data_IF_351239016522
#
_entry.id   IF_351239016522
#
_cell.length_a   1.000
_cell.length_b   1.000
_cell.length_c   1.000
_cell.angle_alpha   90.00
_cell.angle_beta   90.00
_cell.angle_gamma   90.00
#
_symmetry.space_group_name_H-M   'P 1'
#
loop_
_entity.id
_entity.type
_entity.pdbx_description
1 polymer ?
#
# COMPACT_ATOMS: atom_id res chain seq x y z
N UNK A 1 -6.85 8.70 21.30
CA UNK A 1 -7.61 8.18 20.60
C UNK A 1 -7.96 7.39 20.20
N UNK A 2 -9.07 6.88 19.48
CA UNK A 2 -9.55 5.58 19.17
C UNK A 2 -9.43 5.27 17.94
N UNK A 3 -9.27 4.34 17.26
CA UNK A 3 -9.34 3.58 16.28
C UNK A 3 -10.38 2.40 16.02
N UNK A 4 -10.89 2.34 14.78
CA UNK A 4 -11.61 1.62 14.64
C UNK A 4 -11.81 0.03 14.72
N UNK A 5 -10.32 0.07 14.20
CA UNK A 5 -9.76 -1.68 14.45
C UNK A 5 -8.99 -1.85 15.41
N UNK A 6 -9.28 -1.05 16.52
CA UNK A 6 -8.84 -1.54 18.21
C UNK A 6 -9.36 -0.84 19.19
N UNK A 7 -10.14 -1.63 20.00
CA UNK A 7 -10.59 -1.07 21.22
C UNK A 7 -10.16 -0.45 22.26
N UNK A 8 -9.08 -0.26 22.20
CA UNK A 8 -8.07 0.63 23.31
C UNK A 8 -7.93 1.70 22.95
N UNK A 9 -7.78 2.83 23.43
CA UNK A 9 -7.35 4.19 23.37
C UNK A 9 -5.99 4.32 23.07
N UNK A 10 -5.46 4.66 21.35
CA UNK A 10 -4.14 4.92 21.39
C UNK A 10 -3.53 5.85 22.03
N UNK A 11 -2.46 6.26 22.71
CA UNK A 11 -1.67 7.13 22.55
C UNK A 11 -0.20 8.05 21.73
N UNK A 12 -0.61 9.14 21.35
CA UNK A 12 0.76 9.71 20.81
C UNK A 12 2.09 8.96 21.13
N UNK A 13 3.00 8.80 20.24
CA UNK A 13 4.33 8.79 21.18
C UNK A 13 5.46 9.01 19.88
N UNK A 14 6.31 9.54 20.07
CA UNK A 14 7.83 9.23 19.27
C UNK A 14 8.48 8.17 19.11
N UNK A 15 8.61 7.11 18.09
CA UNK A 15 9.66 5.83 18.26
C UNK A 15 10.72 6.94 18.02
N UNK A 16 11.90 6.28 18.35
CA UNK A 16 13.39 6.39 17.92
C UNK A 16 13.21 5.21 16.79
N UNK A 17 14.62 5.33 16.12
CA UNK A 17 15.30 3.87 14.91
C UNK A 17 15.63 3.08 15.67
N UNK A 18 14.84 1.80 16.52
CA UNK A 18 15.61 1.09 17.09
C UNK A 18 15.40 -0.52 16.83
N UNK A 19 14.44 -0.44 15.50
CA UNK A 19 13.71 -0.99 14.88
C UNK A 19 13.02 -2.54 15.36
N UNK A 20 12.58 -2.22 16.67
CA UNK A 20 11.66 -2.83 17.18
C UNK A 20 10.26 -3.04 16.50
N UNK A 21 9.53 -1.66 16.00
CA UNK A 21 8.14 -1.71 15.91
C UNK A 21 7.55 -1.93 14.65
N UNK A 22 6.54 -2.39 13.67
CA UNK A 22 5.80 -2.46 13.28
C UNK A 22 4.26 -1.77 12.92
N UNK A 23 3.75 -0.78 11.81
CA UNK A 23 2.47 -0.68 12.18
C UNK A 23 1.80 -2.17 11.77
N UNK A 24 0.36 -1.76 12.92
CA UNK A 24 -0.40 -2.69 12.57
C UNK A 24 -1.06 -3.07 11.76
N UNK A 25 -1.21 -1.66 10.40
CA UNK A 25 -2.01 -1.48 9.19
C UNK A 25 -0.81 -2.10 8.27
N UNK A 26 0.12 -1.36 7.67
CA UNK A 26 0.79 -1.42 6.89
C UNK A 26 2.56 -2.61 6.80
N UNK A 27 2.13 -2.81 7.65
CA UNK A 27 3.54 -4.01 8.13
C UNK A 27 4.67 -3.21 8.19
N UNK A 28 5.20 -2.10 7.38
CA UNK A 28 6.48 -1.65 7.69
C UNK A 28 6.85 -0.84 8.91
N UNK A 29 8.40 -0.76 9.07
CA UNK A 29 8.97 -0.46 10.35
C UNK A 29 7.95 1.12 10.51
N UNK A 30 7.76 1.72 11.87
CA UNK A 30 7.60 2.99 12.91
C UNK A 30 8.58 3.64 12.78
N UNK A 31 8.77 4.68 12.53
CA UNK A 31 9.88 5.97 12.99
C UNK A 31 9.44 7.20 12.79
N UNK A 32 9.42 7.66 14.30
CA UNK A 32 9.17 9.28 14.51
C UNK A 32 7.98 8.79 15.10
N UNK A 33 6.83 10.14 14.72
CA UNK A 33 5.94 10.54 15.16
C UNK A 33 4.34 8.91 15.47
N UNK A 34 3.99 8.39 15.96
CA UNK A 34 2.96 7.21 16.02
C UNK A 34 1.89 7.42 16.75
N UNK A 35 1.10 6.67 16.69
CA UNK A 35 -0.04 6.39 17.79
C UNK A 35 0.20 4.53 18.18
N UNK A 36 0.35 4.53 19.69
CA UNK A 36 0.38 2.65 19.94
C UNK A 36 -0.57 2.45 21.06
N UNK A 37 -0.99 1.64 21.72
CA UNK A 37 -1.68 1.30 22.90
C UNK A 37 -0.86 0.51 23.69
N UNK A 38 -0.70 1.45 24.77
CA UNK A 38 -0.50 1.16 26.32
C UNK A 38 -0.88 -0.08 27.03
N UNK A 39 -2.32 -0.48 26.36
CA UNK A 39 -2.76 -1.07 27.45
C UNK A 39 -2.07 -2.42 26.91
N UNK A 40 -2.06 -2.50 25.76
CA UNK A 40 -1.64 -4.02 24.84
C UNK A 40 -0.37 -4.05 24.72
N UNK A 41 0.64 -3.61 25.71
CA UNK A 41 2.12 -3.38 25.92
C UNK A 41 2.50 -3.15 24.84
N UNK A 42 1.43 -2.16 23.52
CA UNK A 42 2.19 -1.41 22.35
C UNK A 42 2.78 -2.70 21.23
N UNK A 43 1.41 -4.06 21.19
CA UNK A 43 1.80 -4.09 19.90
C UNK A 43 1.10 -4.32 18.98
N UNK A 44 0.02 -2.87 19.21
CA UNK A 44 -0.75 -2.24 18.20
C UNK A 44 -0.19 -1.05 18.64
N UNK A 45 0.33 -0.39 17.11
CA UNK A 45 1.35 0.56 17.15
C UNK A 45 1.11 1.09 15.55
N UNK A 46 0.46 2.36 15.00
CA UNK A 46 0.43 2.89 13.92
C UNK A 46 0.79 3.82 13.07
N UNK A 47 1.31 4.35 11.87
CA UNK A 47 1.75 5.92 11.50
C UNK A 47 0.54 6.40 11.78
N UNK A 48 1.06 7.84 11.96
CA UNK A 48 0.12 9.22 11.67
C UNK A 48 -0.73 8.84 10.58
N UNK A 49 -0.13 8.49 9.38
CA UNK A 49 -1.17 8.36 8.40
C UNK A 49 -2.11 7.07 8.46
N UNK A 50 -1.49 5.68 8.44
CA UNK A 50 -2.27 4.64 9.01
C UNK A 50 -3.60 5.11 10.12
N UNK A 51 -3.38 5.62 10.96
CA UNK A 51 -4.68 6.31 11.95
C UNK A 51 -5.00 7.21 11.46
N UNK A 52 -5.59 7.28 10.34
CA UNK A 52 -6.04 8.55 9.73
C UNK A 52 -7.07 7.80 8.17
N UNK A 53 -6.26 6.79 8.27
CA UNK A 53 -6.98 6.26 7.07
C UNK A 53 -8.71 5.86 7.60
N UNK A 54 -9.24 6.03 6.45
CA UNK A 54 -11.19 5.86 6.62
C UNK A 54 -11.31 4.64 6.86
N UNK A 55 -12.43 4.20 7.20
CA UNK A 55 -12.89 2.74 7.11
C UNK A 55 -13.68 2.53 6.07
N UNK A 56 -13.94 3.25 4.76
CA UNK A 56 -14.75 3.63 4.15
C UNK A 56 -14.16 4.01 2.89
N UNK A 57 -13.99 3.61 1.88
CA UNK A 57 -13.20 4.26 0.55
C UNK A 57 -14.54 4.36 -0.42
N UNK A 58 -15.20 5.38 -0.76
CA UNK A 58 -16.65 4.76 -1.68
C UNK A 58 -15.79 5.65 -3.19
N UNK A 59 -15.09 6.18 -3.37
CA UNK A 59 -13.96 5.91 -4.74
C UNK A 59 -13.07 6.32 -5.05
N UNK A 60 -12.88 4.82 -5.74
CA UNK A 60 -11.26 4.41 -5.52
C UNK A 60 -10.79 4.48 -6.94
N UNK A 61 -9.88 4.86 -7.67
CA UNK A 61 -9.68 4.98 -8.69
C UNK A 61 -9.23 3.41 -10.05
N UNK A 62 -9.28 2.73 -9.63
CA UNK A 62 -9.06 0.95 -9.87
C UNK A 62 -10.03 0.30 -9.35
N UNK A 63 -11.12 0.95 -8.70
CA UNK A 63 -12.27 0.50 -8.66
C UNK A 63 -13.30 1.01 -9.15
N UNK A 64 -13.90 0.88 -10.35
CA UNK A 64 -14.71 1.54 -11.41
C UNK A 64 -16.14 1.46 -10.50
N UNK A 65 -16.30 -0.04 -9.70
CA UNK A 65 -17.69 0.35 -9.08
C UNK A 65 -18.28 1.12 -8.43
N UNK A 66 -19.23 1.36 -8.12
CA UNK A 66 -19.50 2.82 -6.67
C UNK A 66 -19.32 1.88 -5.64
N UNK A 67 -19.47 0.55 -5.32
CA UNK A 67 -19.42 -0.32 -4.44
C UNK A 67 -18.19 0.43 -3.35
N UNK A 68 -18.58 0.48 -2.10
CA UNK A 68 -17.53 0.50 -0.50
C UNK A 68 -16.50 -0.41 -0.89
N UNK A 69 -15.34 -0.07 -0.75
CA UNK A 69 -13.83 -0.48 -0.09
C UNK A 69 -14.27 -0.40 1.53
N UNK A 70 -14.11 -1.14 2.38
CA UNK A 70 -14.06 -1.10 3.78
C UNK A 70 -12.92 -1.94 4.49
N UNK A 71 -12.31 -1.09 5.47
CA UNK A 71 -10.98 -1.83 5.66
C UNK A 71 -11.36 -2.60 6.62
N UNK A 72 -10.64 -3.73 6.57
CA UNK A 72 -11.06 -5.11 7.54
C UNK A 72 -9.53 -5.95 7.90
N UNK A 73 -9.24 -6.44 8.74
CA UNK A 73 -8.51 -7.56 8.71
C UNK A 73 -8.57 -8.54 7.91
N UNK A 74 -7.65 -9.56 7.26
CA UNK A 74 -7.50 -11.31 7.59
C UNK A 74 -6.93 -11.45 8.03
N UNK A 75 -7.59 -13.03 8.53
CA UNK A 75 -6.27 -13.75 9.47
C UNK A 75 -5.19 -14.30 8.28
N UNK A 76 -4.51 -14.62 9.34
CA UNK A 76 -3.08 -14.99 8.52
C UNK A 76 -3.03 -16.62 7.78
N UNK A 77 -4.32 -16.91 8.31
CA UNK A 77 -4.26 -18.26 7.03
C UNK A 77 -5.08 -18.00 5.57
N UNK A 78 -5.42 -16.66 5.77
CA UNK A 78 -6.48 -16.04 4.40
C UNK A 78 -5.49 -15.22 3.16
N UNK A 79 -4.90 -16.28 2.37
CA UNK A 79 -4.43 -14.88 1.41
C UNK A 79 -5.01 -14.35 0.37
N UNK A 80 -4.36 -13.21 0.10
CA UNK A 80 -5.02 -12.29 -1.09
C UNK A 80 -3.89 -11.72 -1.91
N UNK A 81 -4.56 -11.59 -3.11
CA UNK A 81 -3.63 -10.58 -3.87
C UNK A 81 -4.12 -8.95 -3.86
N UNK A 82 -3.38 -7.82 -4.03
CA UNK A 82 -4.15 -6.29 -4.16
C UNK A 82 -4.42 -6.56 -5.61
N UNK A 83 -5.58 -6.01 -6.00
CA UNK A 83 -6.09 -5.78 -7.35
C UNK A 83 -4.98 -4.52 -7.94
N UNK A 84 -4.40 -3.93 -7.06
CA UNK A 84 -3.65 -2.59 -8.14
C UNK A 84 -2.08 -2.82 -8.03
N UNK A 85 -1.29 -3.71 -7.32
CA UNK A 85 0.40 -4.31 -7.33
C UNK A 85 0.25 -5.55 -7.40
N UNK A 86 -0.61 -6.39 -7.61
CA UNK A 86 -0.72 -7.81 -7.97
C UNK A 86 0.70 -8.26 -6.78
N UNK A 87 0.85 -7.80 -5.55
CA UNK A 87 1.42 -8.29 -4.91
C UNK A 87 0.23 -9.32 -3.87
N UNK A 88 0.80 -10.62 -3.36
CA UNK A 88 0.22 -11.67 -2.28
C UNK A 88 0.63 -11.53 -0.96
N UNK A 89 -0.54 -11.19 -0.31
CA UNK A 89 -0.36 -11.55 1.43
C UNK A 89 -0.75 -12.41 1.74
N UNK A 90 -0.43 -12.57 3.24
CA UNK A 90 -1.05 -13.66 3.80
C UNK A 90 -1.51 -13.19 5.47
N UNK A 91 -2.68 -12.51 5.07
CA UNK A 91 -3.88 -11.83 5.80
C UNK A 91 -3.36 -10.73 6.15
N UNK A 92 -3.67 -10.12 7.28
CA UNK A 92 -3.54 -8.44 7.48
C UNK A 92 -4.47 -7.33 7.07
N UNK A 93 -4.07 -6.65 7.08
CA UNK A 93 -5.43 -5.23 7.00
C UNK A 93 -5.33 -5.44 5.52
N UNK A 94 -6.69 -5.02 4.90
CA UNK A 94 -6.88 -4.72 3.24
C UNK A 94 -8.16 -4.04 3.36
N UNK A 95 -8.12 -3.39 2.22
CA UNK A 95 -9.73 -2.50 1.53
C UNK A 95 -10.23 -3.72 0.93
N UNK A 96 -11.54 -4.16 1.14
CA UNK A 96 -12.05 -5.17 0.43
C UNK A 96 -13.47 -4.41 -0.26
N UNK A 97 -14.03 -5.00 -1.06
CA UNK A 97 -15.43 -4.79 -1.63
C UNK A 97 -15.74 -6.18 -1.74
N UNK A 98 -16.83 -6.36 -1.18
CA UNK A 98 -17.29 -7.72 -0.53
C UNK A 98 -18.50 -8.49 -2.45
N UNK A 99 -19.09 -7.05 -3.14
CA UNK A 99 -19.59 -7.43 -4.57
C UNK A 99 -18.53 -7.82 -5.71
N UNK A 100 -17.46 -7.11 -5.05
CA UNK A 100 -16.46 -7.51 -6.40
C UNK A 100 -15.45 -8.40 -5.99
N UNK A 101 -15.07 -8.99 -4.94
CA UNK A 101 -14.20 -9.23 -4.46
C UNK A 101 -12.99 -8.59 -4.68
N UNK A 102 -12.90 -7.38 -4.95
CA UNK A 102 -11.77 -6.80 -5.36
C UNK A 102 -11.21 -6.11 -3.59
N UNK A 103 -9.45 -6.37 -3.43
CA UNK A 103 -8.86 -6.12 -2.58
C UNK A 103 -8.17 -5.18 -2.84
N UNK A 104 -7.82 -4.79 -2.29
CA UNK A 104 -6.49 -3.32 -1.72
C UNK A 104 -5.35 -3.33 -0.32
N UNK A 105 -4.36 -3.72 -0.51
CA UNK A 105 -3.25 -3.16 0.45
C UNK A 105 -3.65 -1.88 0.81
N UNK A 106 -2.75 -2.01 2.25
CA UNK A 106 -3.10 -0.20 2.95
C UNK A 106 -2.20 0.40 2.12
N UNK A 107 -0.73 0.18 1.66
CA UNK A 107 -0.19 0.40 0.89
C UNK A 107 -0.64 1.35 -0.23
N UNK A 108 -1.00 0.41 -1.01
CA UNK A 108 -1.44 0.48 -2.37
C UNK A 108 -3.05 1.41 -2.07
N UNK A 109 -3.78 1.64 -1.07
CA UNK A 109 -4.86 2.39 -0.52
C UNK A 109 -4.49 4.07 -0.69
N UNK A 110 -3.33 4.03 -0.16
CA UNK A 110 -2.50 5.45 0.13
C UNK A 110 -2.38 6.42 -0.75
N UNK A 111 -1.79 5.46 -2.34
CA UNK A 111 -1.64 6.76 -3.46
C UNK A 111 -2.42 7.92 -3.45
N UNK A 112 -1.66 8.81 -3.77
CA UNK A 112 -2.00 10.14 -3.76
C UNK A 112 -2.66 10.12 -5.38
N UNK A 113 -3.78 10.55 -6.04
CA UNK A 113 -3.47 10.34 -7.12
C UNK A 113 -3.77 11.72 -8.26
N UNK A 114 -2.33 12.18 -8.30
CA UNK A 114 -2.12 13.34 -9.20
C UNK A 114 -1.47 12.58 -10.50
N UNK A 115 -2.35 11.30 -10.50
CA UNK A 115 -1.55 10.29 -11.76
C UNK A 115 -2.09 11.28 -13.03
N UNK A 116 -1.53 10.71 -14.22
CA UNK A 116 -1.87 11.48 -15.40
C UNK A 116 -2.99 10.43 -15.50
N UNK A 117 -4.15 11.54 -15.58
CA UNK A 117 -5.07 10.30 -16.51
C UNK A 117 -4.40 10.55 -17.95
N UNK A 118 -4.42 8.96 -18.56
CA UNK A 118 -3.83 8.70 -19.98
C UNK A 118 -5.35 8.87 -20.85
N UNK A 119 -5.45 9.32 -21.59
CA UNK A 119 -6.92 9.67 -22.30
C UNK A 119 -7.14 8.02 -23.27
N UNK A 120 -6.02 7.01 -23.23
CA UNK A 120 -6.36 5.41 -23.80
C UNK A 120 -6.94 4.15 -22.65
N UNK A 121 -6.68 4.71 -21.98
CA UNK A 121 -7.03 4.01 -20.64
C UNK A 121 -7.64 4.60 -19.38
N UNK A 122 -8.78 3.80 -19.19
CA UNK A 122 -10.01 4.15 -18.26
C UNK A 122 -9.53 4.15 -16.36
N UNK A 123 -8.05 3.87 -16.20
CA UNK A 123 -7.57 4.09 -14.72
C UNK A 123 -6.31 4.59 -14.73
N UNK A 124 -5.84 5.54 -13.74
CA UNK A 124 -4.57 6.03 -13.52
C UNK A 124 -3.25 4.92 -13.75
N UNK A 125 -2.10 5.02 -14.43
CA UNK A 125 -1.05 4.40 -14.85
C UNK A 125 -0.07 4.85 -13.26
N UNK A 126 0.07 3.77 -12.95
CA UNK A 126 1.14 3.45 -12.02
C UNK A 126 2.67 3.38 -13.18
N UNK A 127 3.57 3.60 -11.66
CA UNK A 127 4.54 3.59 -12.53
C UNK A 127 5.12 2.27 -12.35
N UNK A 128 5.41 1.59 -13.08
CA UNK A 128 6.20 0.21 -12.63
C UNK A 128 7.83 0.41 -12.34
N UNK A 129 8.57 0.47 -11.16
CA UNK A 129 10.17 0.79 -11.22
C UNK A 129 10.53 -0.66 -11.46
N UNK A 130 9.73 -1.76 -11.45
CA UNK A 130 10.11 -3.03 -12.26
C UNK A 130 10.29 -3.23 -13.09
N UNK A 131 10.65 -2.85 -14.33
CA UNK A 131 11.07 -3.33 -15.77
C UNK A 131 11.98 -4.39 -15.43
N UNK A 132 11.38 -5.37 -14.36
CA UNK A 132 12.13 -6.39 -14.56
C UNK A 132 11.50 -7.43 -15.83
N UNK A 133 12.27 -7.72 -16.54
CA UNK A 133 12.15 -8.72 -17.88
C UNK A 133 11.22 -9.61 -17.43
N UNK A 134 10.59 -9.61 -17.93
CA UNK A 134 9.22 -10.68 -17.48
C UNK A 134 9.49 -11.24 -18.57
N UNK A 135 9.83 -12.76 -18.45
CA UNK A 135 10.52 -13.55 -19.60
C UNK A 135 11.12 -13.03 -21.18
N UNK A 136 12.27 -11.97 -20.63
CA UNK A 136 13.10 -11.81 -21.91
C UNK A 136 12.58 -11.36 -23.27
N UNK A 137 11.21 -10.52 -22.83
CA UNK A 137 10.99 -9.81 -23.74
C UNK A 137 10.71 -8.36 -23.59
N UNK A 138 11.46 -7.49 -24.48
CA UNK A 138 11.64 -6.07 -24.07
C UNK A 138 10.29 -5.11 -24.04
N UNK A 139 9.80 -4.72 -22.92
CA UNK A 139 8.63 -4.07 -22.94
C UNK A 139 8.88 -2.81 -23.52
N UNK A 140 7.88 -2.71 -24.99
CA UNK A 140 7.88 -1.40 -25.95
C UNK A 140 7.01 -0.56 -25.08
N UNK A 141 7.21 0.87 -25.47
CA UNK A 141 5.71 1.92 -25.62
C UNK A 141 4.99 2.19 -26.63
N UNK A 142 3.57 1.83 -26.07
CA UNK A 142 2.41 1.73 -26.96
C UNK A 142 2.60 2.98 -28.14
N UNK A 143 2.81 3.86 -27.60
CA UNK A 143 3.03 4.78 -28.50
C UNK A 143 4.14 5.18 -29.49
N UNK A 144 5.38 5.48 -28.82
CA UNK A 144 6.27 5.35 -30.04
C UNK A 144 7.26 4.52 -30.36
N UNK A 145 6.82 2.80 -29.33
CA UNK A 145 7.08 1.30 -30.80
C UNK A 145 8.68 1.56 -29.44
N UNK A 146 9.51 2.49 -29.16
CA UNK A 146 10.78 2.11 -28.52
C UNK A 146 10.64 1.57 -27.59
N UNK A 147 11.81 0.25 -26.95
CA UNK A 147 12.12 -0.03 -25.73
C UNK A 147 11.83 0.83 -24.73
N UNK A 148 11.32 0.54 -23.36
CA UNK A 148 11.29 1.45 -22.22
C UNK A 148 12.27 1.02 -21.40
N UNK A 149 13.38 1.69 -21.42
CA UNK A 149 14.45 1.39 -20.56
C UNK A 149 13.63 1.40 -19.12
N UNK A 150 14.59 0.47 -18.04
CA UNK A 150 13.97 1.17 -17.04
C UNK A 150 15.17 1.46 -16.38
N UNK A 151 15.04 1.68 -14.63
CA UNK A 151 16.39 2.43 -13.87
C UNK A 151 17.77 1.69 -14.33
N UNK A 152 18.25 2.21 -14.82
CA UNK A 152 19.79 1.90 -14.90
C UNK A 152 20.18 1.82 -13.58
N UNK A 153 20.36 0.64 -12.59
CA UNK A 153 21.20 1.03 -10.96
C UNK A 153 22.50 1.35 -11.76
N UNK A 154 23.03 2.56 -12.32
CA UNK A 154 24.20 2.86 -12.33
C UNK A 154 24.93 2.91 -10.87
N UNK A 155 25.37 1.67 -10.12
CA UNK A 155 26.42 2.02 -9.41
C UNK A 155 27.89 2.88 -10.07
N UNK A 156 27.63 3.90 -9.54
CA UNK A 156 28.53 5.02 -9.43
C UNK A 156 30.22 3.82 -9.33
N UNK A 157 30.71 4.02 -10.57
CA UNK A 157 32.07 3.37 -9.92
C UNK A 157 32.97 4.23 -9.17
N UNK A 158 32.81 3.68 -8.33
CA UNK A 158 34.00 4.28 -7.19
C UNK A 158 35.46 4.91 -8.21
N UNK A 159 35.49 5.96 -8.53
CA UNK A 159 36.73 6.80 -8.63
C UNK A 159 37.74 6.76 -7.45
N UNK A 160 38.88 6.56 -7.92
CA UNK A 160 40.09 5.89 -6.91
C UNK A 160 40.17 6.11 -5.74
#
# INVERSE_FOLDING_TARGET
MKHFSHDHELSSRLLKRDGSRSCSLCEDPVVGPNYWCDQCSGKFVLHKSCAKLPREILKYPFHSCKHPLILGTSSSSSRYACGVCHQEYNGGFSYTCSECDFKVDIKCSKIDYQLPEHFIHKHPLMLNEDVAEAAGRPVSCSGCKDPVLGRTTTKRPYRD
#
